data_IF_681166671828
#
_entry.id   IF_681166671828
#
_cell.length_a   1.000
_cell.length_b   1.000
_cell.length_c   1.000
_cell.angle_alpha   90.00
_cell.angle_beta   90.00
_cell.angle_gamma   90.00
#
_symmetry.space_group_name_H-M   'P 1'
#
loop_
_entity.id
_entity.type
_entity.pdbx_description
1 polymer ?
#
# COMPACT_ATOMS: atom_id res chain seq x y z
N UNK A 1 3.32 26.29 41.50
CA UNK A 1 2.91 24.51 40.38
C UNK A 1 1.44 24.52 39.91
N UNK A 2 0.60 24.83 40.95
CA UNK A 2 -1.02 24.52 41.16
C UNK A 2 -1.49 25.84 40.11
N UNK A 3 -1.16 26.87 40.04
CA UNK A 3 -1.65 28.43 39.14
C UNK A 3 -1.19 28.35 38.39
N UNK A 4 0.00 27.51 37.60
CA UNK A 4 0.33 28.04 36.32
C UNK A 4 -0.50 26.59 35.38
N UNK A 5 -0.84 25.71 35.85
CA UNK A 5 -1.11 24.35 35.27
C UNK A 5 -2.72 25.02 35.27
N UNK A 6 -3.12 25.84 36.11
CA UNK A 6 -4.71 26.53 35.60
C UNK A 6 -4.87 26.90 34.57
N UNK A 7 -3.52 27.95 34.27
CA UNK A 7 -3.34 29.22 33.69
C UNK A 7 -3.33 28.64 32.01
N UNK A 8 -2.21 27.16 32.06
CA UNK A 8 -2.35 26.44 30.81
C UNK A 8 -3.50 25.99 30.40
N UNK A 9 -4.22 25.52 31.19
CA UNK A 9 -5.86 24.94 30.73
C UNK A 9 -6.63 25.98 30.35
N UNK A 10 -6.51 27.10 30.93
CA UNK A 10 -7.76 28.60 30.36
C UNK A 10 -7.13 28.66 29.08
N UNK A 11 -5.52 28.81 28.83
CA UNK A 11 -5.37 29.40 27.43
C UNK A 11 -5.65 28.22 26.41
N UNK A 12 -5.64 26.98 26.96
CA UNK A 12 -5.46 25.75 25.94
C UNK A 12 -7.66 25.91 25.74
N UNK A 13 -8.34 26.27 26.79
CA UNK A 13 -9.54 26.57 26.67
C UNK A 13 -10.44 27.69 25.48
N UNK A 14 -9.17 28.88 25.74
CA UNK A 14 -9.30 30.10 25.25
C UNK A 14 -8.87 30.25 23.55
N UNK A 15 -7.92 29.05 23.22
CA UNK A 15 -7.91 28.69 21.73
C UNK A 15 -8.88 28.50 21.47
N UNK A 16 -9.88 27.31 22.12
CA UNK A 16 -10.99 26.42 21.46
C UNK A 16 -12.08 27.21 21.86
N UNK A 17 -12.05 28.10 21.95
CA UNK A 17 -13.09 29.40 21.81
C UNK A 17 -13.04 30.17 20.93
N UNK A 18 -11.61 30.53 20.31
CA UNK A 18 -11.75 31.25 19.00
C UNK A 18 -11.86 30.59 17.81
N UNK A 19 -11.72 28.76 17.59
CA UNK A 19 -12.08 28.46 16.61
C UNK A 19 -13.08 28.17 15.91
N UNK A 20 -14.36 28.79 16.28
CA UNK A 20 -15.63 28.55 15.95
C UNK A 20 -15.83 29.51 14.74
N UNK A 21 -14.90 29.95 14.30
CA UNK A 21 -14.95 31.12 12.64
C UNK A 21 -15.28 29.90 11.91
N UNK A 22 -16.49 29.24 11.66
CA UNK A 22 -16.94 28.80 10.20
C UNK A 22 -15.93 29.21 9.16
N UNK A 23 -15.05 28.57 8.92
CA UNK A 23 -14.45 28.88 7.48
C UNK A 23 -14.79 28.04 6.93
N UNK A 24 -15.83 28.44 5.96
CA UNK A 24 -16.64 27.61 5.11
C UNK A 24 -15.66 27.91 3.98
N UNK A 25 -15.34 26.74 3.59
CA UNK A 25 -14.19 26.31 2.40
C UNK A 25 -14.99 25.92 1.42
N UNK A 26 -14.90 26.92 0.00
CA UNK A 26 -15.66 26.78 -0.91
C UNK A 26 -14.89 25.58 -1.68
N UNK A 27 -15.94 24.80 -2.18
CA UNK A 27 -15.33 23.38 -2.85
C UNK A 27 -15.68 24.26 -4.55
N UNK A 28 -14.58 24.31 -5.31
CA UNK A 28 -15.07 24.32 -6.65
C UNK A 28 -16.30 23.58 -7.21
N UNK A 29 -17.09 23.71 -7.94
CA UNK A 29 -18.53 23.48 -8.98
C UNK A 29 -17.89 21.70 -9.45
N UNK A 30 -16.55 21.99 -10.20
CA UNK A 30 -16.29 20.45 -10.96
C UNK A 30 -15.51 19.18 -10.27
N UNK A 31 -15.44 19.71 -8.48
CA UNK A 31 -15.15 18.67 -7.34
C UNK A 31 -16.28 18.62 -6.56
N UNK A 32 -16.98 17.63 -6.46
CA UNK A 32 -18.05 16.74 -5.86
C UNK A 32 -18.05 15.43 -4.79
N UNK A 33 -18.46 15.33 -3.89
CA UNK A 33 -18.30 14.55 -2.44
C UNK A 33 -17.26 14.56 -2.07
N UNK A 34 -16.50 15.51 -1.92
CA UNK A 34 -15.37 15.01 -0.85
C UNK A 34 -15.77 14.92 0.65
N UNK A 35 -15.08 13.64 0.99
CA UNK A 35 -15.12 13.12 2.22
C UNK A 35 -13.89 13.05 2.86
N UNK A 36 -13.25 13.83 4.17
CA UNK A 36 -12.21 13.62 4.67
C UNK A 36 -12.76 12.48 5.65
N UNK A 37 -11.64 11.14 5.72
CA UNK A 37 -11.35 9.69 6.55
C UNK A 37 -10.17 9.34 7.17
N UNK A 38 -10.47 8.78 8.60
CA UNK A 38 -9.08 8.36 9.11
C UNK A 38 -9.41 6.83 9.82
N UNK A 39 -8.51 6.63 10.12
CA UNK A 39 -8.60 5.25 11.01
C UNK A 39 -7.03 5.18 11.89
N UNK A 40 -7.14 4.74 13.49
CA UNK A 40 -6.06 4.36 13.99
C UNK A 40 -6.17 2.77 14.30
N UNK A 41 -5.06 2.06 14.14
CA UNK A 41 -5.36 0.80 15.13
C UNK A 41 -3.73 0.61 15.60
N UNK A 42 -4.42 0.27 17.38
CA UNK A 42 -3.17 -0.22 18.24
C UNK A 42 -3.14 -1.48 18.23
N UNK A 43 -2.15 -2.26 18.75
CA UNK A 43 -1.94 -3.76 19.33
C UNK A 43 -1.43 -4.04 20.23
N UNK A 44 -1.35 -4.95 20.65
CA UNK A 44 -0.38 -6.04 21.87
C UNK A 44 0.01 -7.47 21.16
N UNK A 45 0.92 -7.63 20.97
CA UNK A 45 2.11 -8.60 20.08
C UNK A 45 2.81 -9.16 21.19
N UNK A 46 2.72 -10.50 21.60
CA UNK A 46 3.75 -11.11 22.35
C UNK A 46 4.18 -12.39 21.08
N UNK A 47 5.34 -12.52 21.06
CA UNK A 47 6.26 -13.43 20.46
C UNK A 47 7.34 -14.23 21.76
N UNK A 48 7.08 -15.97 21.85
CA UNK A 48 8.23 -16.37 22.63
C UNK A 48 9.01 -17.18 21.51
N UNK A 49 9.07 -16.73 20.57
CA UNK A 49 10.28 -17.29 19.29
C UNK A 49 11.19 -17.00 18.99
N UNK A 50 12.46 -18.20 19.60
CA UNK A 50 13.56 -17.84 19.99
C UNK A 50 14.35 -17.03 18.90
N UNK A 51 15.16 -16.00 19.09
CA UNK A 51 15.91 -14.80 18.31
C UNK A 51 14.97 -13.91 17.99
N UNK A 52 13.63 -13.70 18.41
CA UNK A 52 12.44 -12.98 18.07
C UNK A 52 11.46 -12.99 18.61
N UNK A 53 12.38 -12.62 20.43
CA UNK A 53 11.34 -12.35 21.26
C UNK A 53 10.31 -10.92 21.00
N UNK A 54 9.11 -10.81 21.66
CA UNK A 54 8.69 -9.52 21.13
C UNK A 54 7.78 -9.20 22.60
N UNK A 55 7.79 -8.72 23.00
CA UNK A 55 6.54 -8.10 24.34
C UNK A 55 6.10 -6.64 24.27
N UNK A 56 5.20 -5.40 23.37
CA UNK A 56 5.11 -4.95 23.40
C UNK A 56 3.88 -4.48 22.73
N UNK A 57 3.40 -3.54 23.29
CA UNK A 57 2.28 -2.50 22.67
C UNK A 57 2.96 -1.31 21.50
N UNK A 58 2.23 -1.29 20.25
CA UNK A 58 2.69 -0.35 19.40
C UNK A 58 1.02 -0.53 18.40
N UNK A 59 1.88 0.66 17.59
CA UNK A 59 0.34 1.54 16.66
C UNK A 59 0.88 0.39 15.24
N UNK A 60 0.06 -0.08 14.77
CA UNK A 60 -0.29 -0.74 13.44
C UNK A 60 -0.41 0.10 12.46
N UNK A 61 -1.33 0.86 12.49
CA UNK A 61 -1.52 2.02 11.52
C UNK A 61 -2.01 3.16 11.72
N UNK A 62 -1.71 4.30 11.52
CA UNK A 62 -2.49 5.60 11.44
C UNK A 62 -2.85 6.33 10.49
N UNK A 63 -4.15 6.38 9.60
CA UNK A 63 -4.42 6.73 8.17
C UNK A 63 -4.70 8.13 8.13
N UNK A 64 -4.90 8.74 7.27
CA UNK A 64 -5.91 9.87 7.22
C UNK A 64 -6.22 9.83 5.38
N UNK A 65 -7.37 10.01 4.90
CA UNK A 65 -7.58 9.83 3.65
C UNK A 65 -8.81 10.92 3.13
N UNK A 66 -8.62 11.53 1.88
CA UNK A 66 -9.31 12.36 1.19
C UNK A 66 -9.64 11.43 0.07
N UNK A 67 -10.92 11.64 -0.37
CA UNK A 67 -11.42 11.23 -1.67
C UNK A 67 -12.90 12.05 -2.01
N UNK A 68 -12.82 11.75 -3.41
CA UNK A 68 -13.94 12.80 -3.96
C UNK A 68 -14.44 12.38 -5.59
N UNK A 69 -14.86 13.14 -5.75
CA UNK A 69 -15.18 12.93 -7.70
C UNK A 69 -15.22 14.32 -8.30
N UNK A 70 -14.69 14.30 -9.43
CA UNK A 70 -14.32 15.28 -10.17
C UNK A 70 -15.23 15.19 -11.31
N UNK A 71 -15.49 16.33 -12.18
CA UNK A 71 -16.88 16.33 -13.42
C UNK A 71 -17.80 14.78 -13.48
N UNK A 72 -18.52 14.22 -11.95
CA UNK A 72 -18.90 13.28 -11.98
C UNK A 72 -18.73 11.69 -12.34
N UNK A 73 -17.93 11.77 -13.35
CA UNK A 73 -17.50 10.73 -13.63
C UNK A 73 -15.95 9.78 -12.69
N UNK A 74 -15.43 10.71 -12.60
CA UNK A 74 -14.29 10.72 -11.95
C UNK A 74 -13.76 10.54 -10.36
N UNK A 75 -13.80 9.22 -9.91
CA UNK A 75 -13.59 8.88 -8.56
C UNK A 75 -12.08 9.30 -8.08
N UNK A 76 -11.73 10.06 -7.51
CA UNK A 76 -10.26 9.76 -6.49
C UNK A 76 -10.33 10.14 -5.03
N UNK A 77 -8.52 9.67 -4.57
CA UNK A 77 -8.33 8.80 -3.56
C UNK A 77 -6.96 8.88 -3.55
N UNK A 78 -6.77 10.11 -2.32
CA UNK A 78 -5.63 9.90 -1.55
C UNK A 78 -5.43 9.57 -0.30
N UNK A 79 -4.35 8.45 0.11
CA UNK A 79 -4.28 8.23 1.48
C UNK A 79 -3.06 8.05 1.93
N UNK A 80 -2.87 8.96 3.16
CA UNK A 80 -1.64 8.91 3.85
C UNK A 80 -1.44 8.22 4.97
N UNK A 81 0.09 7.62 5.66
CA UNK A 81 -0.21 6.66 6.68
C UNK A 81 0.83 7.20 7.45
N UNK A 82 0.66 7.68 8.42
CA UNK A 82 1.66 8.81 9.38
C UNK A 82 2.70 7.46 10.45
N UNK A 83 2.63 6.51 10.60
CA UNK A 83 3.75 5.50 10.99
C UNK A 83 4.39 5.06 9.93
N UNK A 84 4.77 5.23 8.46
CA UNK A 84 5.41 4.75 7.90
C UNK A 84 4.78 3.23 7.41
N UNK A 85 5.78 2.40 7.37
CA UNK A 85 6.02 0.84 7.58
C UNK A 85 5.98 -0.20 8.28
N UNK A 86 6.44 0.66 9.62
CA UNK A 86 6.62 0.55 10.87
C UNK A 86 5.56 0.44 11.83
N UNK A 87 5.44 -0.89 12.37
CA UNK A 87 4.41 -0.59 13.80
C UNK A 87 4.80 0.13 15.18
N UNK A 88 5.80 1.67 14.26
CA UNK A 88 6.00 2.94 16.10
C UNK A 88 5.88 3.58 15.42
N UNK A 89 5.37 4.94 16.16
CA UNK A 89 5.95 6.57 15.77
C UNK A 89 6.96 6.75 15.29
N UNK A 90 7.47 7.43 14.56
CA UNK A 90 8.42 7.75 14.14
C UNK A 90 8.80 7.75 12.29
N UNK A 91 8.33 6.70 12.21
CA UNK A 91 8.83 6.71 10.59
C UNK A 91 8.23 7.77 9.67
N UNK A 92 8.57 8.48 9.03
CA UNK A 92 8.10 9.73 8.24
C UNK A 92 6.84 8.94 7.35
N UNK A 93 6.05 9.83 7.40
CA UNK A 93 4.62 10.02 6.72
C UNK A 93 4.81 9.14 5.05
N UNK A 94 3.86 8.58 4.70
CA UNK A 94 4.03 8.16 3.75
C UNK A 94 2.84 7.86 2.76
N UNK A 95 2.88 8.16 1.64
CA UNK A 95 1.62 8.31 0.42
C UNK A 95 1.43 6.74 0.43
N UNK A 96 0.17 6.17 0.54
CA UNK A 96 -0.32 4.78 0.26
C UNK A 96 -0.99 4.50 -1.24
N UNK A 97 -2.20 5.77 -0.69
CA UNK A 97 -3.19 5.30 -2.16
C UNK A 97 -3.24 6.58 -2.26
N UNK A 98 -3.06 7.04 -3.79
CA UNK A 98 -3.01 8.02 -5.51
C UNK A 98 -3.34 7.24 -6.05
N UNK A 99 -4.84 7.62 -6.64
CA UNK A 99 -4.94 7.17 -8.12
C UNK A 99 -6.97 8.13 -8.43
N UNK A 100 -7.08 8.03 -9.59
CA UNK A 100 -8.00 8.43 -10.06
C UNK A 100 -8.50 7.37 -10.80
N UNK A 101 -9.56 7.09 -10.66
CA UNK A 101 -10.83 6.33 -11.58
C UNK A 101 -11.76 6.55 -12.04
N UNK A 102 -11.81 6.55 -13.68
CA UNK A 102 -13.18 6.79 -14.19
C UNK A 102 -13.90 5.77 -14.40
N UNK A 103 -15.23 6.01 -13.98
CA UNK A 103 -16.70 5.36 -13.60
C UNK A 103 -17.83 5.56 -14.10
N UNK A 104 -17.74 5.94 -15.27
CA UNK A 104 -18.78 6.19 -16.38
C UNK A 104 -19.73 5.13 -16.56
N UNK A 105 -19.13 4.02 -16.36
CA UNK A 105 -20.29 2.83 -16.61
C UNK A 105 -19.61 2.04 -15.93
N UNK A 106 -20.62 1.03 -15.42
CA UNK A 106 -20.70 -0.08 -14.58
C UNK A 106 -19.55 -1.39 -14.86
N UNK A 107 -19.80 -1.43 -15.90
CA UNK A 107 -19.38 -2.38 -16.56
C UNK A 107 -18.08 -2.28 -17.41
N UNK A 108 -17.63 -1.40 -17.63
CA UNK A 108 -16.02 -0.66 -17.74
C UNK A 108 -15.83 0.51 -17.01
N UNK A 109 -14.51 0.57 -15.65
CA UNK A 109 -14.22 1.26 -15.57
C UNK A 109 -12.67 1.06 -15.45
N UNK A 110 -11.70 2.28 -15.18
CA UNK A 110 -10.39 2.93 -15.75
C UNK A 110 -10.18 3.29 -14.11
N UNK A 111 -8.82 2.25 -13.44
CA UNK A 111 -8.39 3.39 -12.46
C UNK A 111 -6.38 3.18 -13.09
N UNK A 112 -5.78 4.25 -12.53
CA UNK A 112 -4.22 4.93 -12.77
C UNK A 112 -4.07 5.33 -11.48
N UNK A 113 -2.64 5.06 -11.09
CA UNK A 113 -2.05 5.96 -10.03
C UNK A 113 -1.73 4.62 -8.90
N UNK A 114 -1.40 5.09 -7.65
CA UNK A 114 -0.98 4.11 -6.92
C UNK A 114 -2.05 3.54 -5.76
N UNK A 115 -2.73 1.94 -6.07
CA UNK A 115 -3.92 1.30 -5.45
C UNK A 115 -3.18 -0.06 -4.90
N UNK A 116 -4.39 -0.64 -4.17
CA UNK A 116 -3.96 -1.75 -3.97
C UNK A 116 -4.26 -3.10 -4.96
N UNK A 117 -3.33 -3.67 -5.02
CA UNK A 117 -3.09 -4.38 -6.26
C UNK A 117 -4.60 -5.35 -6.48
N UNK A 118 -5.13 -5.93 -7.25
CA UNK A 118 -6.32 -6.37 -7.01
C UNK A 118 -5.81 -8.02 -7.39
N UNK A 119 -5.30 -8.71 -6.47
CA UNK A 119 -5.13 -9.87 -6.06
C UNK A 119 -5.85 -10.45 -4.93
N UNK A 120 -6.57 -11.22 -5.17
CA UNK A 120 -7.38 -11.93 -3.99
C UNK A 120 -8.39 -11.34 -3.82
N UNK A 121 -9.23 -11.67 -2.74
CA UNK A 121 -10.77 -10.78 -2.16
C UNK A 121 -9.92 -10.49 -1.20
N UNK A 122 -8.41 -10.64 -0.60
CA UNK A 122 -8.30 -10.28 0.72
C UNK A 122 -7.33 -9.28 0.99
N UNK A 123 -6.55 -9.08 -0.57
CA UNK A 123 -5.67 -7.86 -0.23
C UNK A 123 -6.61 -6.12 -0.47
N UNK A 124 -7.55 -6.23 -1.49
CA UNK A 124 -8.29 -4.85 -1.22
C UNK A 124 -9.19 -4.81 -0.26
N UNK A 125 -9.55 -5.59 0.58
CA UNK A 125 -10.56 -5.12 1.63
C UNK A 125 -9.46 -4.29 3.03
N UNK A 126 -10.57 -3.55 3.46
CA UNK A 126 -10.00 -2.44 4.29
C UNK A 126 -9.26 -3.25 5.42
N UNK A 127 -8.31 -2.69 6.25
CA UNK A 127 -7.94 -3.55 7.22
C UNK A 127 -8.90 -3.96 8.35
N UNK A 128 -9.50 -2.52 8.57
CA UNK A 128 -10.61 -2.89 10.18
C UNK A 128 -11.73 -4.02 9.43
N UNK A 129 -11.72 -4.37 8.68
CA UNK A 129 -12.93 -5.60 7.97
C UNK A 129 -12.39 -6.86 8.03
N UNK A 130 -10.92 -6.87 7.95
CA UNK A 130 -10.24 -8.20 8.21
C UNK A 130 -10.49 -8.74 9.46
N UNK A 131 -10.69 -10.02 9.00
CA UNK A 131 -11.21 -11.22 10.26
C UNK A 131 -10.05 -11.70 10.79
N UNK A 132 -9.09 -11.62 10.58
CA UNK A 132 -7.64 -11.88 10.99
C UNK A 132 -6.86 -10.80 11.31
N UNK A 133 -5.75 -11.21 12.02
CA UNK A 133 -4.51 -9.75 12.29
C UNK A 133 -3.84 -9.74 11.12
N UNK A 134 -3.51 -10.77 10.64
CA UNK A 134 -2.86 -11.04 9.12
C UNK A 134 -3.38 -11.24 7.96
N UNK A 135 -2.43 -10.95 6.74
CA UNK A 135 -2.86 -11.45 5.73
C UNK A 135 -2.10 -13.04 5.50
N UNK A 136 -3.00 -13.70 4.64
CA UNK A 136 -2.56 -14.85 4.04
C UNK A 136 -1.66 -15.17 3.61
N UNK A 137 -0.61 -16.31 3.41
CA UNK A 137 0.82 -16.21 3.34
C UNK A 137 1.06 -15.43 1.63
N UNK A 138 0.28 -16.65 1.08
CA UNK A 138 0.05 -16.17 -0.38
C UNK A 138 0.31 -14.52 -1.05
N UNK A 139 -0.93 -14.20 0.33
CA UNK A 139 -1.22 -12.51 -0.27
C UNK A 139 -0.27 -11.45 0.17
N UNK A 140 0.38 -12.24 1.17
CA UNK A 140 1.90 -11.37 2.33
C UNK A 140 2.75 -11.29 0.89
N UNK A 141 3.09 -12.48 0.17
CA UNK A 141 4.43 -12.51 -1.01
C UNK A 141 3.96 -11.79 -2.01
N UNK A 142 3.12 -12.35 -2.87
CA UNK A 142 2.63 -11.46 -4.31
C UNK A 142 1.72 -10.31 -4.36
N UNK A 143 1.25 -10.17 -3.31
CA UNK A 143 1.09 -8.27 -3.46
C UNK A 143 1.84 -7.60 -2.59
N UNK A 144 3.28 -8.13 -1.92
CA UNK A 144 4.32 -7.40 -1.44
C UNK A 144 3.90 -6.87 -0.26
N UNK A 145 3.12 -7.11 0.55
CA UNK A 145 3.02 -7.02 2.10
C UNK A 145 4.64 -7.24 2.36
N UNK A 146 4.70 -8.16 2.58
CA UNK A 146 6.31 -8.40 3.00
C UNK A 146 7.53 -8.41 1.89
N UNK A 147 8.05 -7.38 2.29
CA UNK A 147 9.00 -6.67 1.16
C UNK A 147 9.96 -8.27 0.52
N UNK A 148 9.75 -8.46 -0.45
CA UNK A 148 10.81 -9.65 -1.30
C UNK A 148 11.51 -9.16 -1.13
N UNK A 149 12.39 -8.00 -1.63
CA UNK A 149 13.55 -7.55 -1.96
C UNK A 149 14.41 -6.88 -0.67
N UNK A 150 13.85 -6.78 1.19
CA UNK A 150 14.10 -5.86 1.98
C UNK A 150 14.31 -4.65 1.28
N UNK A 151 13.73 -3.92 0.82
CA UNK A 151 13.53 -2.55 0.34
C UNK A 151 12.39 -2.33 0.36
N UNK A 152 11.57 -2.21 -0.02
CA UNK A 152 9.89 -1.29 -0.10
C UNK A 152 8.79 -2.35 0.57
N UNK A 153 8.68 -1.67 1.55
CA UNK A 153 7.12 -2.40 1.93
C UNK A 153 5.85 -1.92 1.42
N UNK A 154 5.38 -2.62 0.54
CA UNK A 154 4.45 -2.09 -0.65
C UNK A 154 3.11 -1.91 0.09
N UNK A 155 2.96 -2.62 1.30
CA UNK A 155 1.42 -2.85 2.19
C UNK A 155 0.12 -3.33 0.86
N UNK A 156 0.82 -4.19 0.08
CA UNK A 156 -0.12 -4.89 -0.91
C UNK A 156 -0.80 -3.96 -2.10
N UNK A 157 0.49 -3.08 -2.60
CA UNK A 157 0.37 -1.81 -3.42
C UNK A 157 0.93 -1.71 -4.08
N UNK A 158 0.58 -0.92 -5.56
CA UNK A 158 1.86 -0.78 -6.69
C UNK A 158 1.13 0.58 -7.42
N UNK A 159 2.02 1.00 -8.29
CA UNK A 159 1.45 1.86 -9.14
C UNK A 159 1.58 1.28 -10.44
N UNK A 160 0.37 1.42 -10.93
CA UNK A 160 -0.17 0.54 -12.39
C UNK A 160 -1.46 1.54 -12.55
N UNK A 161 -1.84 0.35 -13.73
CA UNK A 161 -2.86 0.74 -14.59
C UNK A 161 -4.53 -0.38 -14.10
N UNK A 162 -5.57 0.09 -14.20
CA UNK A 162 -6.30 -1.19 -14.09
C UNK A 162 -7.44 -1.01 -14.40
N UNK A 163 -8.21 -1.87 -15.36
CA UNK A 163 -9.89 -2.42 -15.74
C UNK A 163 -10.52 -2.89 -14.89
N UNK A 164 -11.84 -2.68 -14.68
CA UNK A 164 -12.46 -3.46 -13.69
C UNK A 164 -14.09 -3.29 -14.12
N UNK A 165 -14.65 -3.90 -13.96
CA UNK A 165 -16.20 -3.92 -14.10
C UNK A 165 -17.29 -4.94 -13.94
N UNK A 166 -18.51 -5.08 -13.36
CA UNK A 166 -19.27 -5.69 -13.14
C UNK A 166 -20.68 -5.89 -14.33
N UNK A 167 -20.88 -7.05 -14.24
CA UNK A 167 -21.70 -7.57 -15.64
C UNK A 167 -23.51 -8.78 -14.84
N UNK A 168 -23.90 -9.14 -15.82
CA UNK A 168 -25.16 -9.71 -15.51
C UNK A 168 -25.75 -9.76 -14.25
N UNK A 169 -26.94 -8.57 -14.33
CA UNK A 169 -28.02 -8.57 -12.87
C UNK A 169 -28.57 -9.34 -12.92
N UNK A 170 -28.71 -9.74 -12.00
CA UNK A 170 -30.34 -10.56 -11.67
C UNK A 170 -31.57 -9.57 -11.96
N UNK A 171 -32.72 -10.16 -11.27
CA UNK A 171 -34.01 -9.46 -11.09
C UNK A 171 -33.56 -8.30 -10.12
N UNK A 172 -32.71 -8.17 -9.14
CA UNK A 172 -32.94 -7.65 -7.95
C UNK A 172 -32.17 -6.24 -8.09
N UNK A 173 -31.54 -6.31 -9.52
CA UNK A 173 -30.38 -5.43 -10.05
C UNK A 173 -28.75 -5.66 -9.07
N UNK A 174 -28.76 -6.54 -8.90
CA UNK A 174 -27.44 -6.75 -8.04
C UNK A 174 -26.64 -7.50 -9.30
N UNK A 175 -25.49 -7.25 -9.51
CA UNK A 175 -24.13 -8.09 -10.23
C UNK A 175 -23.95 -9.27 -10.04
N UNK A 176 -23.97 -10.37 -10.66
CA UNK A 176 -24.10 -11.35 -11.07
C UNK A 176 -21.93 -11.79 -11.01
N UNK A 177 -21.61 -10.89 -11.46
CA UNK A 177 -20.38 -10.84 -12.22
C UNK A 177 -19.21 -9.89 -11.89
N UNK A 178 -17.82 -9.98 -11.59
CA UNK A 178 -16.86 -8.85 -11.62
C UNK A 178 -15.82 -9.64 -12.57
N UNK A 179 -14.98 -8.64 -13.06
CA UNK A 179 -13.84 -8.90 -13.31
C UNK A 179 -12.80 -7.83 -13.41
N UNK A 180 -11.52 -8.12 -12.91
CA UNK A 180 -10.57 -6.83 -12.96
C UNK A 180 -9.21 -7.51 -13.56
N UNK A 181 -8.54 -6.25 -14.20
CA UNK A 181 -7.15 -6.64 -14.32
C UNK A 181 -6.63 -5.59 -14.51
N UNK A 182 -4.93 -5.15 -13.96
CA UNK A 182 -4.35 -4.53 -13.75
C UNK A 182 -2.83 -4.62 -14.59
N UNK A 183 -2.17 -3.82 -14.98
CA UNK A 183 -0.60 -3.52 -15.34
C UNK A 183 -0.02 -2.66 -14.16
N UNK A 184 1.05 -3.15 -13.87
CA UNK A 184 2.47 -2.76 -12.35
C UNK A 184 3.53 -2.72 -12.53
N UNK A 185 4.07 -1.95 -12.25
CA UNK A 185 5.43 -1.52 -12.08
C UNK A 185 6.14 -2.74 -11.01
N UNK A 186 5.67 -3.50 -10.35
CA UNK A 186 6.37 -4.40 -9.29
C UNK A 186 7.00 -3.70 -8.75
N UNK A 187 7.30 -2.48 -8.07
CA UNK A 187 8.24 -2.10 -7.32
C UNK A 187 7.53 -1.50 -5.88
N UNK A 188 6.35 -1.76 -5.88
CA UNK A 188 5.74 -1.09 -4.97
C UNK A 188 5.13 0.12 -4.45
N UNK A 189 4.99 1.07 -2.79
CA UNK A 189 4.59 1.92 -3.07
C UNK A 189 5.80 2.64 -3.16
N UNK A 190 5.41 4.17 -3.77
CA UNK A 190 6.28 5.65 -4.23
C UNK A 190 7.52 4.83 -4.66
N UNK A 191 7.37 4.27 -5.23
CA UNK A 191 9.01 3.43 -6.54
C UNK A 191 8.56 3.54 -7.59
N UNK A 192 9.65 4.23 -8.17
CA UNK A 192 9.30 4.68 -9.76
C UNK A 192 10.25 3.03 -10.35
N UNK A 193 9.98 2.56 -11.66
CA UNK A 193 10.10 1.82 -12.55
C UNK A 193 11.61 1.34 -12.75
N UNK A 194 12.49 0.47 -12.18
CA UNK A 194 13.54 0.22 -12.48
C UNK A 194 14.48 -0.90 -13.24
N UNK A 195 12.94 -1.78 -13.66
CA UNK A 195 13.46 -2.77 -14.52
C UNK A 195 12.74 -3.25 -15.84
N UNK A 196 11.72 -2.27 -15.78
CA UNK A 196 11.00 -1.74 -17.11
C UNK A 196 10.05 -3.05 -17.39
N UNK A 197 9.99 -3.94 -16.47
CA UNK A 197 9.12 -5.03 -16.28
C UNK A 197 7.71 -4.69 -15.74
N UNK A 198 6.82 -5.28 -16.30
CA UNK A 198 5.49 -5.37 -15.55
C UNK A 198 5.00 -6.75 -14.70
N UNK A 199 4.12 -6.32 -14.14
CA UNK A 199 3.16 -7.53 -13.66
C UNK A 199 2.16 -7.53 -13.80
N UNK A 200 1.37 -8.42 -14.27
CA UNK A 200 0.02 -8.36 -14.73
C UNK A 200 -0.87 -9.29 -13.79
N UNK A 201 -1.85 -8.51 -12.76
CA UNK A 201 -2.49 -9.11 -11.59
C UNK A 201 -3.87 -8.89 -12.04
N UNK A 202 -4.57 -9.72 -11.57
CA UNK A 202 -6.06 -9.75 -11.87
C UNK A 202 -7.27 -10.72 -11.82
N UNK A 203 -8.69 -10.78 -11.73
CA UNK A 203 -9.10 -12.15 -11.21
C UNK A 203 -10.62 -11.89 -12.08
N UNK A 204 -11.44 -12.91 -11.64
CA UNK A 204 -12.94 -12.84 -11.87
C UNK A 204 -13.52 -13.61 -11.18
N UNK A 205 -14.67 -13.30 -10.83
CA UNK A 205 -15.74 -13.99 -9.50
C UNK A 205 -17.22 -13.74 -10.02
N UNK A 206 -17.59 -14.55 -9.48
CA UNK A 206 -19.39 -14.68 -9.40
C UNK A 206 -19.71 -14.41 -8.08
N UNK A 207 -21.13 -13.76 -8.23
CA UNK A 207 -21.73 -13.65 -6.95
C UNK A 207 -22.98 -14.34 -6.74
N UNK A 208 -23.40 -16.01 -6.84
CA UNK A 208 -24.51 -16.35 -7.31
C UNK A 208 -25.73 -16.10 -6.12
N UNK A 209 -25.45 -15.58 -4.48
CA UNK A 209 -26.43 -15.07 -3.97
C UNK A 209 -25.50 -14.06 -2.69
N UNK A 210 -26.44 -13.65 -2.02
CA UNK A 210 -26.28 -12.40 -1.82
C UNK A 210 -25.10 -12.96 -0.53
N UNK A 211 -24.17 -12.08 -0.02
CA UNK A 211 -23.22 -12.23 0.56
C UNK A 211 -21.94 -13.80 0.14
N UNK A 212 -21.86 -14.14 -0.98
CA UNK A 212 -21.42 -15.44 -1.26
C UNK A 212 -20.37 -14.91 -2.81
N UNK A 213 -19.09 -15.19 -2.99
CA UNK A 213 -18.44 -14.69 -4.22
C UNK A 213 -17.46 -15.97 -4.17
N UNK A 214 -17.44 -16.23 -5.55
CA UNK A 214 -16.25 -17.50 -5.82
C UNK A 214 -15.76 -17.05 -7.25
N UNK A 215 -14.20 -17.26 -6.76
CA UNK A 215 -13.86 -16.72 -7.81
C UNK A 215 -12.36 -17.30 -8.20
N UNK A 216 -11.69 -16.88 -9.38
CA UNK A 216 -10.22 -16.95 -9.76
C UNK A 216 -9.41 -15.84 -9.88
N UNK A 217 -7.90 -15.74 -9.68
CA UNK A 217 -7.15 -14.77 -9.49
C UNK A 217 -5.85 -15.28 -9.99
N UNK A 218 -5.46 -14.62 -10.63
CA UNK A 218 -3.59 -14.52 -11.51
C UNK A 218 -2.83 -13.21 -11.14
N UNK A 219 -1.57 -14.09 -10.94
CA UNK A 219 -0.88 -13.25 -10.99
C UNK A 219 0.76 -13.64 -11.72
N UNK A 220 1.15 -12.59 -12.44
CA UNK A 220 2.82 -13.10 -13.31
C UNK A 220 3.43 -11.76 -13.55
N UNK A 221 4.76 -11.68 -13.12
CA UNK A 221 5.72 -10.51 -13.56
C UNK A 221 7.19 -11.02 -13.06
N UNK A 222 7.67 -10.15 -12.52
CA UNK A 222 8.69 -9.85 -11.84
C UNK A 222 9.10 -8.68 -11.17
N UNK A 223 9.97 -8.59 -10.07
CA UNK A 223 10.53 -7.74 -9.56
C UNK A 223 11.99 -7.52 -9.31
N UNK A 224 12.39 -6.41 -9.70
CA UNK A 224 14.03 -5.89 -9.26
C UNK A 224 14.35 -5.84 -8.24
N UNK A 225 15.51 -7.03 -7.69
CA UNK A 225 15.97 -7.14 -6.14
C UNK A 225 17.73 -6.71 -6.63
N UNK A 226 18.36 -5.76 -5.31
CA UNK A 226 19.24 -5.83 -5.30
C UNK A 226 20.31 -6.63 -4.38
N UNK A 227 21.01 -7.10 -5.43
CA UNK A 227 21.96 -8.68 -5.12
C UNK A 227 23.07 -7.99 -4.04
N UNK A 228 23.36 -9.08 -3.25
CA UNK A 228 24.28 -9.16 -2.43
C UNK A 228 25.46 -10.39 -2.57
N UNK A 229 26.22 -10.17 -3.35
CA UNK A 229 27.60 -11.16 -3.44
C UNK A 229 28.45 -11.35 -2.82
N UNK A 230 29.10 -11.92 -2.08
CA UNK A 230 30.44 -12.08 -1.19
C UNK A 230 31.34 -13.07 -1.89
N UNK A 231 32.15 -12.27 -2.50
CA UNK A 231 33.36 -12.94 -3.34
C UNK A 231 34.55 -13.27 -2.41
N UNK A 232 35.49 -14.43 -2.30
CA UNK A 232 36.84 -14.15 -2.13
C UNK A 232 37.94 -13.18 -2.74
N UNK A 233 38.68 -13.11 -1.98
CA UNK A 233 40.01 -11.68 -2.42
C UNK A 233 40.86 -12.36 -2.79
N UNK A 234 40.62 -13.38 -3.50
CA UNK A 234 42.11 -14.30 -3.57
C UNK A 234 42.48 -13.82 -5.81
N UNK A 235 41.74 -13.01 -6.08
CA UNK A 235 41.43 -12.71 -7.15
C UNK A 235 41.36 -13.29 -8.66
N UNK A 236 40.49 -14.58 -7.87
CA UNK A 236 39.68 -15.75 -9.28
C UNK A 236 38.40 -14.97 -9.83
N UNK A 237 37.56 -14.15 -9.33
CA UNK A 237 37.03 -13.58 -9.72
C UNK A 237 36.85 -11.99 -10.78
N UNK A 238 37.25 -11.92 -11.75
CA UNK A 238 37.01 -10.29 -12.73
C UNK A 238 35.50 -10.47 -12.63
N UNK A 239 35.42 -9.10 -11.84
CA UNK A 239 34.06 -8.65 -11.91
C UNK A 239 33.95 -7.24 -12.64
N UNK A 240 33.21 -7.43 -13.99
CA UNK A 240 33.37 -6.59 -14.82
C UNK A 240 32.35 -5.56 -14.59
N UNK A 241 32.82 -4.14 -15.18
CA UNK A 241 31.22 -3.18 -15.15
C UNK A 241 30.36 -3.04 -15.44
N UNK A 242 30.26 -3.89 -16.72
CA UNK A 242 28.67 -4.57 -17.70
C UNK A 242 27.39 -4.72 -16.60
N UNK A 243 28.46 -5.52 -15.37
CA UNK A 243 27.17 -6.25 -14.88
C UNK A 243 26.70 -4.92 -13.57
N UNK A 244 26.79 -3.71 -13.03
CA UNK A 244 26.37 -2.67 -12.37
C UNK A 244 27.18 -3.14 -11.49
N UNK A 245 27.45 -3.84 -11.10
CA UNK A 245 27.99 -4.24 -9.49
C UNK A 245 29.15 -3.33 -8.93
N UNK A 246 29.56 -2.49 -7.78
CA UNK A 246 30.18 -1.60 -6.78
C UNK A 246 30.63 -2.65 -6.20
N UNK A 247 32.56 -2.64 -6.22
CA UNK A 247 32.77 -3.24 -5.30
C UNK A 247 32.98 -2.52 -3.78
N UNK A 248 32.70 -3.02 -2.95
CA UNK A 248 32.76 -2.48 -1.71
C UNK A 248 34.19 -3.05 -0.57
N UNK A 249 35.12 -2.40 -0.35
CA UNK A 249 36.44 -2.73 0.48
C UNK A 249 35.65 -3.28 1.67
N UNK A 250 36.69 -4.44 2.22
CA UNK A 250 36.02 -5.00 3.53
C UNK A 250 37.51 -5.40 3.65
N UNK A 251 37.89 -5.48 4.98
CA UNK A 251 39.26 -5.69 5.76
C UNK A 251 39.33 -6.98 6.21
N UNK A 252 38.17 -7.72 5.19
CA UNK A 252 38.02 -9.16 6.07
C UNK A 252 38.83 -9.93 4.14
N UNK A 253 38.68 -11.04 4.26
CA UNK A 253 38.97 -12.33 3.44
C UNK A 253 37.89 -12.73 2.36
N UNK A 254 37.11 -11.53 2.42
CA UNK A 254 36.08 -11.79 1.65
C UNK A 254 35.52 -10.38 1.11
N UNK A 255 35.46 -10.32 -0.10
CA UNK A 255 34.71 -8.52 -0.81
C UNK A 255 33.04 -8.59 -0.78
N UNK A 256 32.23 -7.58 -0.36
CA UNK A 256 31.10 -7.59 -0.44
C UNK A 256 30.70 -6.72 -1.81
N UNK A 257 30.19 -7.53 -2.20
CA UNK A 257 29.40 -6.74 -3.72
C UNK A 257 28.04 -6.63 -3.39
N UNK A 258 27.67 -5.07 -3.96
CA UNK A 258 26.22 -4.30 -3.74
C UNK A 258 25.84 -4.25 -5.01
N UNK A 259 24.57 -4.43 -5.83
CA UNK A 259 24.50 -3.95 -6.71
C UNK A 259 23.08 -4.24 -7.21
N UNK A 260 22.45 -4.20 -8.45
CA UNK A 260 21.59 -4.00 -9.00
C UNK A 260 21.34 -5.92 -9.45
N UNK A 261 21.30 -7.16 -9.32
CA UNK A 261 20.40 -7.97 -9.84
C UNK A 261 19.67 -7.78 -10.80
N UNK A 262 19.62 -8.93 -11.17
CA UNK A 262 18.47 -9.14 -12.21
C UNK A 262 17.10 -9.57 -11.75
N UNK A 263 15.88 -9.83 -12.19
CA UNK A 263 14.69 -9.59 -12.02
C UNK A 263 14.49 -11.68 -11.82
N UNK A 264 13.94 -11.51 -10.65
CA UNK A 264 13.19 -13.01 -10.09
C UNK A 264 11.97 -12.66 -10.52
#
# INVERSE_FOLDING_TARGET
MKKTIIMALMAVASVSASAQQKQTIEIPSWLSNVKLSGYGMTQYQYSGQKDAESNSFNIRMARIALEGRIAGDFYWKTQIQFNGNTSTLGSSPRMVDLFAEWQKYEYFKVKIGQFKNPFTFENPMHPIDQGFMGYSQNVSKLAGFSDRAGEHASNGRDIGLQFQGDFLKNANGRNLLHYQIGVFNGQGTNTKDVDQQKNVIGGVWVMPVSGMRIGAFGWTGSYARKGEITVPVDGSVKLTKELGLSLVNSDKEFVKWTGASGNE
#
